data_IF_874995633436
#
_entry.id   IF_874995633436
#
_cell.length_a   1.000
_cell.length_b   1.000
_cell.length_c   1.000
_cell.angle_alpha   90.00
_cell.angle_beta   90.00
_cell.angle_gamma   90.00
#
_symmetry.space_group_name_H-M   'P 1'
#
loop_
_entity.id
_entity.type
_entity.pdbx_description
1 polymer ?
#
# COMPACT_ATOMS: atom_id res chain seq x y z
N UNK A 1 5.78 -13.20 -5.29
CA UNK A 1 4.53 -11.99 -4.76
C UNK A 1 4.86 -10.88 -5.27
N UNK A 2 5.36 -10.51 -5.97
CA UNK A 2 5.43 -9.17 -6.43
C UNK A 2 4.28 -8.77 -7.76
N UNK A 3 3.98 -10.26 -8.45
CA UNK A 3 3.05 -9.53 -9.62
C UNK A 3 1.73 -9.79 -9.35
N UNK A 4 1.24 -10.91 -7.80
CA UNK A 4 0.01 -10.80 -6.96
C UNK A 4 -0.18 -9.62 -7.22
N UNK A 5 0.65 -8.58 -5.68
CA UNK A 5 0.35 -7.54 -5.46
C UNK A 5 0.48 -6.28 -6.39
N UNK A 6 1.46 -6.53 -7.44
CA UNK A 6 0.75 -5.60 -8.66
C UNK A 6 -0.36 -5.63 -9.12
N UNK A 7 -1.02 -6.70 -9.41
CA UNK A 7 -2.33 -6.97 -9.70
C UNK A 7 -3.45 -6.78 -8.88
N UNK A 8 -3.25 -6.81 -7.64
CA UNK A 8 -4.17 -6.39 -6.41
C UNK A 8 -4.08 -4.68 -5.76
N UNK A 9 -3.33 -3.83 -6.72
CA UNK A 9 -3.12 -2.32 -6.72
C UNK A 9 -3.53 -2.28 -8.26
N UNK A 10 -3.64 -2.47 -8.98
CA UNK A 10 -4.59 -2.29 -10.19
C UNK A 10 -6.04 -2.77 -10.13
N UNK A 11 -6.23 -4.01 -9.05
CA UNK A 11 -7.69 -3.65 -8.99
C UNK A 11 -8.12 -2.92 -7.96
N UNK A 12 -7.59 -2.59 -7.11
CA UNK A 12 -7.78 -1.52 -6.04
C UNK A 12 -7.79 -0.14 -6.10
N UNK A 13 -7.00 0.54 -7.51
CA UNK A 13 -7.17 1.62 -8.07
C UNK A 13 -8.67 1.22 -9.31
N UNK A 14 -8.79 0.41 -9.95
CA UNK A 14 -9.95 0.34 -10.83
C UNK A 14 -11.62 0.59 -9.85
N UNK A 15 -11.50 -0.39 -8.40
CA UNK A 15 -12.16 0.11 -7.50
C UNK A 15 -12.53 1.53 -6.99
N UNK A 16 -11.54 2.15 -6.75
CA UNK A 16 -11.15 3.76 -6.41
C UNK A 16 -12.01 4.54 -7.31
N UNK A 17 -11.68 4.43 -9.10
CA UNK A 17 -12.45 4.87 -9.77
C UNK A 17 -13.79 4.45 -10.17
N UNK A 18 -14.40 3.31 -9.79
CA UNK A 18 -15.72 3.26 -9.88
C UNK A 18 -16.36 3.51 -8.46
N UNK A 19 -15.66 3.77 -7.34
CA UNK A 19 -16.10 4.07 -6.01
C UNK A 19 -16.62 5.72 -5.92
N UNK A 20 -15.73 6.51 -6.59
CA UNK A 20 -15.78 8.41 -7.26
C UNK A 20 -17.35 8.43 -7.66
N UNK A 21 -17.99 7.42 -8.47
CA UNK A 21 -19.48 7.53 -9.25
C UNK A 21 -20.33 7.05 -7.81
N UNK A 22 -19.69 6.07 -6.72
CA UNK A 22 -20.77 5.53 -5.77
C UNK A 22 -20.15 5.79 -4.80
N UNK A 23 -20.53 7.33 -4.19
CA UNK A 23 -19.93 7.29 -2.82
C UNK A 23 -21.57 7.30 -1.44
N UNK A 24 -20.28 6.67 -0.74
CA UNK A 24 -21.08 6.22 0.54
C UNK A 24 -20.38 5.87 1.44
N UNK A 25 -20.18 6.09 3.17
CA UNK A 25 -19.37 5.77 3.72
C UNK A 25 -19.41 4.29 4.11
N UNK A 26 -19.70 3.03 3.82
CA UNK A 26 -19.68 2.03 3.96
C UNK A 26 -18.53 1.56 2.71
N UNK A 27 -18.41 2.03 1.47
CA UNK A 27 -17.60 2.24 0.62
C UNK A 27 -16.64 2.76 0.81
N UNK A 28 -16.44 3.72 1.32
CA UNK A 28 -14.90 4.69 2.33
C UNK A 28 -14.25 3.92 2.61
N UNK A 29 -15.04 3.20 4.11
CA UNK A 29 -14.05 2.24 4.78
C UNK A 29 -13.76 1.37 4.36
N UNK A 30 -14.56 0.79 2.95
CA UNK A 30 -14.02 -0.68 2.68
C UNK A 30 -13.22 -0.59 1.60
N UNK A 31 -13.23 0.67 0.74
CA UNK A 31 -12.01 0.70 0.16
C UNK A 31 -10.49 1.38 1.11
N UNK A 32 -11.25 2.01 2.03
CA UNK A 32 -9.50 2.70 2.96
C UNK A 32 -9.25 1.12 3.69
N UNK A 33 -9.97 0.20 4.03
CA UNK A 33 -9.56 -0.66 5.05
C UNK A 33 -8.68 -1.88 4.08
N UNK A 34 -9.25 -2.30 2.53
CA UNK A 34 -8.29 -2.62 1.89
C UNK A 34 -6.74 -2.41 1.49
N UNK A 35 -7.12 -0.94 0.82
CA UNK A 35 -6.03 -0.53 0.78
C UNK A 35 -4.63 -0.19 2.09
N UNK A 36 -5.32 0.04 3.55
CA UNK A 36 -4.39 -0.57 4.31
C UNK A 36 -3.77 -1.58 4.77
N UNK A 37 -4.05 -2.65 4.22
CA UNK A 37 -4.17 -3.93 4.37
C UNK A 37 -3.17 -4.25 3.13
N UNK A 38 -3.46 -3.95 2.02
CA UNK A 38 -2.79 -4.38 0.93
C UNK A 38 -1.32 -3.42 1.13
N UNK A 39 -1.48 -2.19 1.00
CA UNK A 39 -0.15 -1.51 1.58
C UNK A 39 0.98 -1.91 2.43
N UNK A 40 0.06 -2.33 4.07
CA UNK A 40 0.36 -2.66 4.95
C UNK A 40 1.56 -4.54 4.53
N UNK A 41 0.69 -5.34 3.57
CA UNK A 41 1.87 -6.09 2.94
C UNK A 41 2.52 -5.75 1.88
N UNK A 42 2.70 -4.85 1.38
CA UNK A 42 3.93 -4.18 0.60
C UNK A 42 4.57 -4.02 1.12
N UNK A 43 4.27 -3.36 2.63
CA UNK A 43 5.56 -2.93 3.49
C UNK A 43 6.22 -4.00 4.23
N UNK A 44 5.74 -4.65 4.46
CA UNK A 44 6.33 -6.17 4.69
C UNK A 44 7.02 -6.93 3.34
N UNK A 45 6.40 -6.84 2.26
CA UNK A 45 7.66 -7.39 1.27
C UNK A 45 8.48 -6.65 0.95
N UNK A 46 8.46 -5.69 0.86
CA UNK A 46 9.77 -4.55 1.03
C UNK A 46 10.67 -4.40 1.57
N UNK A 47 9.96 -3.91 2.96
CA UNK A 47 11.02 -4.69 3.81
C UNK A 47 11.69 -5.84 4.05
N UNK A 48 11.33 -6.90 3.52
CA UNK A 48 11.66 -8.37 3.41
C UNK A 48 12.95 -8.19 2.05
N UNK A 49 12.60 -7.39 1.27
CA UNK A 49 13.26 -7.87 0.19
C UNK A 49 14.91 -6.84 0.37
N UNK A 50 14.66 -5.64 1.15
CA UNK A 50 15.85 -4.73 1.32
C UNK A 50 16.32 -5.52 3.21
N UNK A 51 15.61 -5.81 3.47
CA UNK A 51 16.67 -6.87 4.91
C UNK A 51 17.42 -7.97 3.93
N UNK A 52 17.31 -8.31 3.52
CA UNK A 52 17.42 -9.73 2.67
C UNK A 52 17.83 -11.02 3.32
N UNK A 53 17.18 -11.99 2.46
CA UNK A 53 17.30 -13.12 3.36
C UNK A 53 18.70 -13.86 2.41
N UNK A 54 18.19 -15.41 2.44
CA UNK A 54 19.69 -16.05 1.99
C UNK A 54 20.03 -15.82 0.86
N UNK A 55 19.88 -14.77 0.47
CA UNK A 55 20.29 -14.08 -1.25
C UNK A 55 20.92 -13.23 -1.03
N UNK A 56 22.15 -12.84 -0.70
CA UNK A 56 23.19 -11.75 -0.70
C UNK A 56 23.29 -10.82 -2.13
N UNK A 57 22.77 -9.66 -1.80
CA UNK A 57 22.08 -8.52 -2.65
C UNK A 57 22.62 -7.60 -1.49
N UNK A 58 23.92 -6.79 -1.15
CA UNK A 58 23.53 -5.72 -0.61
C UNK A 58 23.25 -4.39 -1.52
N UNK A 59 22.58 -4.21 -0.89
CA UNK A 59 22.12 -3.05 -2.03
C UNK A 59 23.22 -1.99 -2.28
N UNK A 60 23.27 -1.53 -3.62
CA UNK A 60 24.54 -0.56 -4.16
C UNK A 60 23.90 0.80 -3.68
N UNK A 61 24.86 1.57 -3.51
CA UNK A 61 24.30 2.30 -2.85
C UNK A 61 23.10 3.74 -4.08
N UNK A 62 23.18 3.21 -4.79
CA UNK A 62 22.44 3.75 -6.29
C UNK A 62 20.81 3.41 -5.77
N UNK A 63 20.87 2.18 -5.07
CA UNK A 63 19.55 1.17 -4.94
C UNK A 63 18.72 1.31 -3.55
N UNK A 64 19.52 2.21 -2.77
CA UNK A 64 19.05 2.62 -1.14
C UNK A 64 17.82 3.57 -1.42
N UNK A 65 17.63 4.71 -2.04
CA UNK A 65 17.13 5.86 -2.59
C UNK A 65 15.62 5.23 -3.30
N UNK A 66 16.05 4.15 -4.01
CA UNK A 66 15.15 3.72 -4.58
C UNK A 66 14.19 2.83 -3.47
N UNK A 67 14.51 2.07 -3.00
CA UNK A 67 14.14 1.43 -1.87
C UNK A 67 13.18 2.67 -0.79
N UNK A 68 13.77 3.50 0.38
CA UNK A 68 13.58 4.23 0.89
C UNK A 68 12.24 4.77 0.23
N UNK A 69 12.45 5.81 -0.99
CA UNK A 69 10.97 5.49 -1.60
C UNK A 69 10.33 4.70 -1.89
N UNK A 70 10.20 3.39 -2.08
CA UNK A 70 8.98 2.26 -1.49
C UNK A 70 8.61 2.40 -0.57
N UNK A 71 9.38 2.20 0.46
CA UNK A 71 8.72 2.21 1.90
C UNK A 71 8.22 3.78 2.16
N UNK A 72 8.79 4.71 1.35
CA UNK A 72 8.22 6.01 2.01
C UNK A 72 6.68 5.83 1.45
N UNK A 73 6.74 5.34 0.31
CA UNK A 73 4.87 5.32 -0.40
C UNK A 73 4.19 4.44 0.39
N UNK A 74 4.80 3.48 0.94
CA UNK A 74 3.92 2.49 1.62
C UNK A 74 3.33 3.09 3.09
N UNK A 75 4.33 3.76 3.78
CA UNK A 75 3.94 4.02 4.99
C UNK A 75 2.57 5.13 4.64
N UNK A 76 3.06 6.34 3.82
CA UNK A 76 2.39 7.21 3.67
C UNK A 76 0.56 6.77 3.06
N UNK A 77 0.80 5.76 2.01
CA UNK A 77 -0.81 5.21 1.74
C UNK A 77 -1.03 4.48 3.09
N UNK A 78 -0.63 3.82 3.61
CA UNK A 78 -1.59 3.40 4.97
C UNK A 78 -2.09 4.35 6.12
N UNK A 79 -1.10 5.43 6.51
CA UNK A 79 -1.53 6.18 6.96
C UNK A 79 -2.37 7.56 6.49
N UNK A 80 -2.19 7.49 5.06
CA UNK A 80 -3.46 8.43 4.81
C UNK A 80 -4.90 7.00 4.63
N UNK A 81 -4.68 5.90 4.22
CA UNK A 81 -5.97 5.26 4.26
C UNK A 81 -6.29 4.89 5.97
N UNK A 82 -5.72 5.01 7.03
CA UNK A 82 -5.74 4.82 8.51
C UNK A 82 -6.83 6.14 8.63
N UNK A 83 -6.60 7.13 8.24
CA UNK A 83 -6.85 8.19 8.85
C UNK A 83 -8.27 8.61 7.81
N UNK A 84 -8.52 8.12 6.62
CA UNK A 84 -9.61 8.22 6.11
C UNK A 84 -10.53 6.97 6.78
N UNK A 85 -10.05 6.05 7.35
CA UNK A 85 -11.26 5.16 7.96
C UNK A 85 -11.81 6.01 9.34
N UNK A 86 -10.61 6.39 10.27
CA UNK A 86 -10.77 7.59 11.43
C UNK A 86 -12.23 8.12 11.13
N UNK A 87 -11.50 9.20 10.06
CA UNK A 87 -12.56 9.95 9.62
C UNK A 87 -14.00 9.88 9.36
N UNK A 88 -13.75 8.86 8.21
CA UNK A 88 -15.07 8.31 7.93
C UNK A 88 -15.55 7.33 9.25
N UNK A 89 -15.38 7.20 9.96
CA UNK A 89 -15.98 6.46 11.48
C UNK A 89 -16.78 7.51 12.20
N UNK A 90 -16.32 8.33 12.21
CA UNK A 90 -16.74 9.36 13.48
C UNK A 90 -18.11 10.49 12.68
N UNK A 91 -18.03 10.49 11.32
CA UNK A 91 -19.57 10.92 11.05
C UNK A 91 -20.50 10.15 10.61
#
# INVERSE_FOLDING_TARGET
>A
MGGVLFVAVIILMLFGIIAIFFPGKTITIVYASAGALLFSIYLIYDTQLMMGGEHKYSISPEEYIFAALNLYLDIINIFMYILTIIGASRD
#
